data_IF_907766657799
#
_entry.id   IF_907766657799
#
_cell.length_a   1.000
_cell.length_b   1.000
_cell.length_c   1.000
_cell.angle_alpha   90.00
_cell.angle_beta   90.00
_cell.angle_gamma   90.00
#
_symmetry.space_group_name_H-M   'P 1'
#
loop_
_entity.id
_entity.type
_entity.pdbx_description
1 polymer ?
#
# COMPACT_ATOMS: atom_id res chain seq x y z
N UNK A 1 4.35 2.91 -11.33
CA UNK A 1 4.37 1.30 -11.04
C UNK A 1 5.35 1.33 -12.04
N UNK A 2 5.70 -0.04 -12.21
CA UNK A 2 6.61 -0.38 -13.72
C UNK A 2 5.65 -1.31 -14.46
N UNK A 3 6.05 -0.52 -15.35
CA UNK A 3 5.45 -1.99 -16.39
C UNK A 3 5.40 -2.78 -16.36
N UNK A 4 4.19 -4.00 -15.74
CA UNK A 4 4.65 -5.44 -15.80
C UNK A 4 3.86 -5.95 -16.87
N UNK A 5 4.96 -7.20 -17.50
CA UNK A 5 4.46 -8.26 -18.81
C UNK A 5 3.26 -9.12 -18.16
N UNK A 6 2.41 -9.53 -18.43
CA UNK A 6 1.30 -10.82 -18.42
C UNK A 6 2.12 -11.96 -17.74
N UNK A 7 3.35 -12.27 -17.82
CA UNK A 7 3.86 -13.61 -17.14
C UNK A 7 3.67 -13.20 -15.77
N UNK A 8 4.63 -12.11 -15.12
CA UNK A 8 4.74 -11.21 -13.99
C UNK A 8 3.16 -11.00 -13.33
N UNK A 9 2.10 -10.65 -14.06
CA UNK A 9 0.96 -10.63 -13.47
C UNK A 9 0.42 -11.82 -13.43
N UNK A 10 0.53 -12.61 -14.24
CA UNK A 10 -0.22 -14.26 -13.86
C UNK A 10 0.43 -14.55 -12.59
N UNK A 11 1.65 -14.73 -12.13
CA UNK A 11 2.32 -15.11 -11.36
C UNK A 11 1.71 -14.35 -9.85
N UNK A 12 1.66 -13.18 -10.14
CA UNK A 12 1.01 -12.32 -8.76
C UNK A 12 -0.30 -12.69 -8.66
N UNK A 13 -1.14 -12.25 -9.79
CA UNK A 13 -3.00 -12.99 -9.10
C UNK A 13 -2.62 -14.51 -8.46
N UNK A 14 -1.78 -15.82 -9.16
CA UNK A 14 -1.34 -17.24 -8.80
C UNK A 14 -1.12 -17.13 -7.31
N UNK A 15 -0.51 -15.71 -7.01
CA UNK A 15 0.34 -16.06 -5.13
C UNK A 15 -0.82 -15.24 -4.40
N UNK A 16 -2.49 -15.43 -4.81
CA UNK A 16 -3.69 -15.06 -3.78
C UNK A 16 -3.38 -13.98 -3.42
N UNK A 17 -1.97 -12.82 -3.16
CA UNK A 17 -1.93 -11.81 -2.79
C UNK A 17 -2.73 -10.84 -2.89
N UNK A 18 -3.44 -10.65 -4.30
CA UNK A 18 -4.15 -9.46 -4.53
C UNK A 18 -5.94 -9.57 -3.83
N UNK A 19 -6.21 -10.94 -3.54
CA UNK A 19 -7.06 -11.52 -2.88
C UNK A 19 -7.45 -10.49 -1.73
N UNK A 20 -8.63 -9.89 -1.90
CA UNK A 20 -9.53 -9.28 -0.30
C UNK A 20 -8.20 -7.27 -0.16
N UNK A 21 -7.65 -7.38 -0.92
CA UNK A 21 -6.99 -5.68 -1.08
C UNK A 21 -7.80 -5.21 -1.65
N UNK A 22 -8.06 -3.93 -1.29
CA UNK A 22 -8.52 -2.53 -2.37
C UNK A 22 -7.55 -2.24 -3.38
N UNK A 23 -7.80 -2.47 -4.46
CA UNK A 23 -7.12 -2.17 -5.74
C UNK A 23 -6.25 -3.39 -5.88
N UNK A 24 -6.37 -4.35 -5.39
CA UNK A 24 -5.32 -5.91 -5.91
C UNK A 24 -4.18 -6.30 -5.06
N UNK A 25 -3.53 -5.08 -4.59
CA UNK A 25 -2.08 -5.08 -4.11
C UNK A 25 -2.04 -4.61 -2.70
N UNK A 26 -1.37 -4.96 -2.67
CA UNK A 26 -0.63 -4.76 -0.87
C UNK A 26 0.75 -4.05 -0.81
N UNK A 27 1.10 -2.76 -0.31
CA UNK A 27 2.17 -1.96 -0.44
C UNK A 27 3.55 -2.64 0.10
N UNK A 28 2.80 -3.76 1.28
CA UNK A 28 3.83 -4.17 1.96
C UNK A 28 4.32 -5.96 1.62
N UNK A 29 3.29 -6.06 0.51
CA UNK A 29 3.46 -7.48 0.05
C UNK A 29 4.05 -7.72 -1.24
N UNK A 30 4.25 -8.41 -1.94
CA UNK A 30 5.05 -9.25 -3.19
C UNK A 30 4.89 -7.85 -4.38
N UNK A 31 3.75 -7.00 -4.12
CA UNK A 31 3.37 -5.94 -5.00
C UNK A 31 4.30 -4.86 -4.98
N UNK A 32 5.04 -4.51 -3.56
CA UNK A 32 6.16 -3.76 -3.23
C UNK A 32 7.21 -3.84 -4.13
N UNK A 33 7.71 -4.96 -4.65
CA UNK A 33 8.89 -5.04 -5.91
C UNK A 33 8.38 -4.45 -7.23
N UNK A 34 6.66 -3.97 -7.42
CA UNK A 34 6.80 -3.23 -8.54
C UNK A 34 6.27 -1.51 -8.51
N UNK A 35 6.12 -1.21 -7.32
CA UNK A 35 5.65 0.04 -6.64
C UNK A 35 7.51 1.03 -7.55
N UNK A 36 7.62 1.17 -8.33
CA UNK A 36 8.64 2.60 -8.68
C UNK A 36 8.54 3.93 -7.73
N UNK A 37 7.42 4.27 -7.31
CA UNK A 37 7.21 5.35 -7.07
C UNK A 37 5.82 5.15 -6.11
N UNK A 38 6.17 5.99 -4.68
CA UNK A 38 5.47 6.48 -3.83
C UNK A 38 4.79 8.16 -3.69
N UNK A 39 3.80 8.50 -3.91
CA UNK A 39 3.67 10.36 -3.72
C UNK A 39 2.88 10.04 -2.38
N UNK A 40 3.34 11.48 -1.17
CA UNK A 40 2.64 11.00 -0.61
C UNK A 40 2.41 10.10 1.15
N UNK A 41 1.73 9.62 1.62
CA UNK A 41 1.64 8.49 3.08
C UNK A 41 1.57 7.48 2.83
N UNK A 42 3.10 6.78 3.03
CA UNK A 42 3.11 5.10 3.17
C UNK A 42 2.34 5.07 3.89
N UNK A 43 1.96 5.44 5.12
CA UNK A 43 1.23 5.11 6.17
C UNK A 43 -0.52 4.93 6.18
N UNK A 44 -0.60 6.14 5.20
CA UNK A 44 -2.17 6.32 4.79
C UNK A 44 -2.43 4.81 3.59
N UNK A 45 -1.56 4.84 2.66
CA UNK A 45 -1.62 3.81 2.10
C UNK A 45 -1.88 2.35 2.75
N UNK A 46 -1.03 2.12 3.94
CA UNK A 46 -1.52 1.03 4.61
C UNK A 46 -2.62 1.13 5.25
N UNK A 47 -3.33 2.27 4.92
CA UNK A 47 -5.21 1.97 5.64
C UNK A 47 -5.03 3.59 7.54
N UNK A 48 -3.76 3.90 7.82
CA UNK A 48 -4.03 5.13 8.66
C UNK A 48 -2.69 5.67 8.04
N UNK A 49 -3.13 7.28 8.12
CA UNK A 49 -1.88 7.95 7.79
C UNK A 49 -1.51 8.78 9.07
N UNK A 50 -0.13 8.29 9.67
CA UNK A 50 0.41 8.57 10.88
C UNK A 50 0.59 9.38 11.50
N UNK A 51 0.78 10.34 10.31
CA UNK A 51 1.67 11.57 10.40
C UNK A 51 0.58 12.70 10.87
N UNK A 52 -0.57 12.74 10.21
CA UNK A 52 -1.91 13.55 10.45
C UNK A 52 -2.41 13.12 11.82
N UNK A 53 -2.40 11.30 11.86
CA UNK A 53 -3.41 11.01 12.86
C UNK A 53 -2.58 11.31 14.08
N UNK A 54 -1.22 11.25 14.19
CA UNK A 54 -0.57 11.78 15.47
C UNK A 54 -0.76 13.10 15.69
N UNK A 55 -0.85 14.17 14.44
CA UNK A 55 -1.09 15.73 14.63
C UNK A 55 -2.50 15.54 15.21
N UNK A 56 -3.65 15.29 14.73
CA UNK A 56 -5.15 15.05 15.47
C UNK A 56 -4.79 14.47 16.97
N UNK A 57 -4.15 13.49 17.20
CA UNK A 57 -4.00 12.90 18.77
C UNK A 57 -3.97 14.26 19.79
N UNK A 58 -2.43 14.81 19.24
CA UNK A 58 -1.70 15.75 19.97
C UNK A 58 -3.04 16.83 20.33
N UNK A 59 -3.54 18.00 19.09
CA UNK A 59 -4.85 18.29 19.40
C UNK A 59 -5.90 17.83 20.11
N UNK A 60 -6.30 16.43 20.42
CA UNK A 60 -6.96 15.83 20.89
C UNK A 60 -6.84 15.81 22.44
N UNK A 61 -5.61 16.45 22.94
CA UNK A 61 -5.02 15.84 23.89
C UNK A 61 -4.87 14.19 24.45
N UNK A 62 -4.55 13.23 23.49
CA UNK A 62 -4.68 12.02 23.75
C UNK A 62 -3.21 10.96 22.97
N UNK A 63 -2.00 12.46 23.01
CA UNK A 63 -0.73 12.01 22.78
C UNK A 63 0.11 13.60 23.29
#
# INVERSE_FOLDING_TARGET
>A
MAPLDEAVLAGYVASGEPRGKAGGYAVQGRAAAFIEHISGSYSGIMGLPLFETAALLRDAGAL
#
